data_IF_405909777090
#
_entry.id   IF_405909777090
#
_cell.length_a   1.000
_cell.length_b   1.000
_cell.length_c   1.000
_cell.angle_alpha   90.00
_cell.angle_beta   90.00
_cell.angle_gamma   90.00
#
_symmetry.space_group_name_H-M   'P 1'
#
loop_
_entity.id
_entity.type
_entity.pdbx_description
1 polymer ?
#
# COMPACT_ATOMS: atom_id res chain seq x y z
N UNK A 1 -9.33 12.82 -13.99
CA UNK A 1 -10.05 13.60 -13.26
C UNK A 1 -8.61 13.26 -12.19
N UNK A 2 -7.80 14.05 -12.38
CA UNK A 2 -6.35 14.07 -11.63
C UNK A 2 -6.59 14.72 -9.71
N UNK A 3 -5.73 13.68 -9.30
CA UNK A 3 -5.59 13.82 -7.39
C UNK A 3 -5.80 14.82 -7.13
N UNK A 4 -5.73 15.92 -5.87
CA UNK A 4 -5.67 17.13 -5.43
C UNK A 4 -3.78 16.84 -5.27
N UNK A 5 -3.21 17.98 -5.74
CA UNK A 5 -1.18 17.38 -5.63
C UNK A 5 -0.97 17.58 -4.60
N UNK A 6 -1.49 17.70 -3.34
CA UNK A 6 -0.62 17.70 -2.58
C UNK A 6 -1.02 16.67 -1.41
N UNK A 7 -0.24 15.42 -0.84
CA UNK A 7 -0.62 14.41 -0.49
C UNK A 7 -0.72 14.47 1.14
N UNK A 8 -0.58 15.44 1.31
CA UNK A 8 -0.95 16.06 2.72
C UNK A 8 -2.43 16.03 2.74
N UNK A 9 -3.48 16.81 1.83
CA UNK A 9 -5.00 16.59 1.57
C UNK A 9 -5.30 15.34 1.43
N UNK A 10 -4.30 14.52 0.79
CA UNK A 10 -5.13 12.74 0.27
C UNK A 10 -4.71 12.59 1.69
N UNK A 11 -3.95 12.59 2.64
CA UNK A 11 -4.06 11.73 4.04
C UNK A 11 -4.91 11.85 4.90
N UNK A 12 -5.32 13.26 4.74
CA UNK A 12 -6.62 14.07 5.59
C UNK A 12 -8.03 13.25 5.15
N UNK A 13 -7.83 13.14 3.63
CA UNK A 13 -9.44 12.55 2.96
C UNK A 13 -9.63 11.21 3.33
N UNK A 14 -8.25 10.51 2.93
CA UNK A 14 -8.47 9.07 4.01
C UNK A 14 -8.79 9.05 4.99
N UNK A 15 -8.36 9.49 6.16
CA UNK A 15 -8.30 10.04 7.53
C UNK A 15 -9.91 9.93 8.20
N UNK A 16 -10.18 10.75 7.19
CA UNK A 16 -11.47 11.45 7.38
C UNK A 16 -12.38 10.09 6.84
N UNK A 17 -12.40 9.79 5.76
CA UNK A 17 -13.31 8.19 5.43
C UNK A 17 -13.16 7.44 6.48
N UNK A 18 -11.44 6.87 7.17
CA UNK A 18 -11.73 5.81 7.62
C UNK A 18 -12.62 6.42 9.56
N UNK A 19 -12.74 7.76 9.65
CA UNK A 19 -13.73 7.94 11.10
C UNK A 19 -14.98 7.58 10.68
N UNK A 20 -15.24 8.15 9.24
CA UNK A 20 -16.82 7.65 8.88
C UNK A 20 -17.16 6.41 8.67
N UNK A 21 -16.48 5.25 8.30
CA UNK A 21 -16.56 4.15 7.99
C UNK A 21 -16.52 3.44 9.43
N UNK A 22 -15.82 3.89 9.85
CA UNK A 22 -15.94 3.14 11.95
C UNK A 22 -17.04 3.44 12.68
N UNK A 23 -18.10 4.42 12.23
CA UNK A 23 -19.41 4.56 12.91
C UNK A 23 -20.72 3.90 12.00
N UNK A 24 -21.10 3.32 12.87
CA UNK A 24 -23.04 3.18 12.40
C UNK A 24 -23.55 4.19 12.18
N UNK A 25 -23.61 4.94 11.19
CA UNK A 25 -24.75 5.64 10.27
C UNK A 25 -23.99 6.83 10.11
N UNK A 26 -24.61 8.21 10.38
CA UNK A 26 -24.49 9.39 9.98
C UNK A 26 -23.32 10.10 10.87
N UNK A 27 -22.20 10.72 10.37
CA UNK A 27 -21.53 11.29 11.36
C UNK A 27 -21.16 12.90 10.64
N UNK A 28 -21.23 13.31 11.74
CA UNK A 28 -21.44 15.10 11.71
C UNK A 28 -19.41 15.52 11.89
N UNK A 29 -19.35 17.19 11.31
CA UNK A 29 -18.25 17.62 11.40
C UNK A 29 -17.46 17.35 12.47
N UNK A 30 -17.96 17.98 13.35
CA UNK A 30 -17.47 17.62 14.99
C UNK A 30 -17.22 16.39 15.35
N UNK A 31 -17.52 15.79 15.56
CA UNK A 31 -16.87 13.89 15.53
C UNK A 31 -15.92 13.65 14.67
N UNK A 32 -15.79 14.03 13.49
CA UNK A 32 -14.76 13.60 12.91
C UNK A 32 -13.42 14.67 13.10
N UNK A 33 -13.87 15.95 13.56
CA UNK A 33 -12.87 17.11 13.86
C UNK A 33 -12.18 16.47 15.25
N UNK A 34 -12.84 15.87 15.95
CA UNK A 34 -12.26 15.43 17.18
C UNK A 34 -11.64 14.24 16.72
N UNK A 35 -11.99 13.12 16.49
CA UNK A 35 -11.51 11.96 16.04
C UNK A 35 -10.00 12.17 15.57
N UNK A 36 -10.02 13.51 14.30
CA UNK A 36 -8.96 13.79 13.23
C UNK A 36 -7.63 13.83 14.70
N UNK A 37 -8.15 15.29 15.31
CA UNK A 37 -7.05 15.71 16.39
C UNK A 37 -6.12 14.25 17.35
N UNK A 38 -6.84 13.69 17.70
CA UNK A 38 -6.68 12.54 18.09
C UNK A 38 -5.80 11.35 17.79
N UNK A 39 -5.59 11.60 15.91
CA UNK A 39 -4.76 10.66 15.23
C UNK A 39 -3.76 11.58 14.41
N UNK A 40 -3.67 13.13 15.19
CA UNK A 40 -2.53 13.91 14.74
C UNK A 40 -2.87 14.68 13.84
N UNK A 41 -4.20 14.81 13.17
CA UNK A 41 -4.76 15.76 11.96
C UNK A 41 -4.84 16.71 12.82
N UNK A 42 -4.75 17.54 13.32
CA UNK A 42 -5.57 19.12 13.81
C UNK A 42 -6.06 19.68 12.94
N UNK A 43 -7.63 19.56 12.51
CA UNK A 43 -8.49 19.75 11.45
C UNK A 43 -9.97 20.64 12.55
N UNK A 44 -9.78 22.18 12.51
CA UNK A 44 -11.09 22.38 12.99
C UNK A 44 -12.39 21.83 11.68
N UNK A 45 -13.64 21.86 12.71
CA UNK A 45 -14.77 21.51 11.92
C UNK A 45 -15.28 22.14 10.37
N UNK A 46 -14.52 23.57 10.43
CA UNK A 46 -14.70 24.03 8.87
C UNK A 46 -14.09 23.34 7.98
N UNK A 47 -12.47 23.53 8.11
CA UNK A 47 -11.61 22.50 7.74
C UNK A 47 -12.38 21.14 7.15
N UNK A 48 -12.98 20.30 7.74
CA UNK A 48 -13.34 19.36 7.76
C UNK A 48 -14.71 19.31 6.83
N UNK A 49 -15.65 19.81 6.70
CA UNK A 49 -16.87 20.34 6.42
C UNK A 49 -16.28 20.94 4.99
N UNK A 50 -15.25 21.84 4.56
CA UNK A 50 -14.75 21.93 3.52
C UNK A 50 -14.21 20.63 2.82
N UNK A 51 -13.15 19.17 3.45
CA UNK A 51 -13.34 18.25 2.80
C UNK A 51 -14.24 17.04 2.28
N UNK A 52 -15.05 17.54 3.82
CA UNK A 52 -16.45 16.02 2.97
C UNK A 52 -16.93 16.60 1.62
N UNK A 53 -16.76 17.82 1.72
CA UNK A 53 -17.74 18.36 0.20
C UNK A 53 -16.70 17.68 -1.12
N UNK A 54 -15.29 18.00 -0.52
CA UNK A 54 -14.68 17.09 -1.78
C UNK A 54 -14.83 15.74 -1.67
N UNK A 55 -15.48 15.04 -0.95
CA UNK A 55 -15.72 13.39 -1.02
C UNK A 55 -17.23 13.30 -1.64
N UNK A 56 -17.78 14.14 -1.18
CA UNK A 56 -19.27 14.22 -1.59
C UNK A 56 -19.41 14.44 -3.59
N UNK A 57 -18.40 15.22 -3.86
CA UNK A 57 -17.96 15.60 -5.07
C UNK A 57 -17.35 14.34 -5.57
N UNK A 58 -16.71 13.15 -4.80
CA UNK A 58 -15.60 12.27 -5.27
C UNK A 58 -17.07 10.69 -5.58
N UNK A 59 -17.81 11.32 -4.70
CA UNK A 59 -19.09 10.00 -4.88
C UNK A 59 -18.53 9.01 -3.72
N UNK A 60 -17.75 9.56 -2.77
CA UNK A 60 -17.05 8.69 -1.72
C UNK A 60 -17.62 8.84 -0.55
N UNK A 61 -18.52 9.74 0.06
CA UNK A 61 -19.55 10.06 0.89
C UNK A 61 -20.95 10.35 0.84
N UNK A 62 -21.66 10.40 0.92
CA UNK A 62 -23.33 10.82 1.03
C UNK A 62 -23.84 11.60 2.14
N UNK A 63 -23.94 12.90 1.67
CA UNK A 63 -24.74 14.45 2.36
C UNK A 63 -26.08 14.07 3.24
N UNK A 64 -26.44 14.26 4.32
CA UNK A 64 -27.13 13.95 5.07
C UNK A 64 -27.77 15.51 5.70
N UNK A 65 -27.45 15.93 5.02
CA UNK A 65 -27.57 17.74 5.50
C UNK A 65 -26.44 18.30 6.29
N UNK A 66 -27.61 18.67 7.64
CA UNK A 66 -26.37 19.18 9.16
C UNK A 66 -26.01 17.70 9.72
N UNK A 67 -26.97 16.60 9.18
CA UNK A 67 -26.95 15.57 10.18
C UNK A 67 -25.67 15.30 10.03
N UNK A 68 -25.04 15.31 9.15
CA UNK A 68 -23.62 14.35 8.83
C UNK A 68 -23.58 13.76 7.53
N UNK A 69 -22.13 12.53 7.12
CA UNK A 69 -22.34 12.37 6.18
C UNK A 69 -22.03 10.71 6.46
N UNK A 70 -22.60 9.77 5.29
CA UNK A 70 -22.40 8.09 5.25
C UNK A 70 -21.50 8.30 4.14
N UNK A 71 -20.78 7.02 4.55
CA UNK A 71 -19.77 6.42 3.50
C UNK A 71 -20.36 5.44 2.71
N UNK A 72 -19.84 5.70 1.18
CA UNK A 72 -20.50 4.99 0.53
C UNK A 72 -19.62 3.72 -0.12
N UNK A 73 -19.96 2.59 -0.75
CA UNK A 73 -19.07 1.44 -1.12
C UNK A 73 -18.05 1.98 -2.04
N UNK A 74 -18.26 2.86 -2.80
CA UNK A 74 -16.95 3.91 -3.21
C UNK A 74 -16.31 4.01 -2.30
N UNK A 75 -16.39 4.61 -1.35
CA UNK A 75 -15.28 5.18 -0.71
C UNK A 75 -15.26 3.85 0.60
N UNK A 76 -15.50 3.05 0.58
CA UNK A 76 -14.94 1.96 1.35
C UNK A 76 -13.89 1.17 0.57
N UNK A 77 -14.19 1.03 -0.43
CA UNK A 77 -13.03 0.58 -1.59
C UNK A 77 -11.92 1.38 -1.57
N UNK A 78 -12.29 2.96 -1.69
CA UNK A 78 -10.76 3.57 -1.62
C UNK A 78 -10.12 3.74 -0.62
N UNK A 79 -10.76 3.43 0.91
CA UNK A 79 -9.81 3.15 1.87
C UNK A 79 -9.10 2.17 2.11
N UNK A 80 -9.38 0.92 1.54
CA UNK A 80 -8.79 -0.14 1.31
C UNK A 80 -7.74 -0.05 -0.26
N UNK A 81 -7.75 0.65 -1.11
CA UNK A 81 -6.49 1.08 -2.43
C UNK A 81 -5.66 1.81 -1.94
N UNK A 82 -6.33 2.55 -0.54
CA UNK A 82 -5.20 3.23 -0.06
C UNK A 82 -3.83 2.90 1.25
N UNK A 83 -4.41 1.98 1.87
CA UNK A 83 -4.03 0.90 2.03
C UNK A 83 -2.86 -0.45 1.83
N UNK A 84 -3.11 -0.24 0.59
CA UNK A 84 -2.47 -1.13 -0.10
C UNK A 84 -1.10 -0.12 -0.79
N UNK A 85 -1.43 0.89 -1.22
CA UNK A 85 -0.48 1.68 -1.54
C UNK A 85 0.10 2.76 -0.42
N UNK A 86 0.40 2.79 0.58
CA UNK A 86 1.27 2.84 1.63
C UNK A 86 1.55 2.00 2.05
N UNK A 87 1.25 0.60 2.07
CA UNK A 87 2.14 -0.83 2.01
C UNK A 87 3.05 -1.01 1.45
N UNK A 88 2.40 -0.76 0.02
CA UNK A 88 3.32 -0.79 -1.42
C UNK A 88 4.74 -0.14 -1.43
N UNK A 89 4.69 1.39 -0.47
CA UNK A 89 5.42 2.38 -0.67
C UNK A 89 6.48 1.95 0.56
N UNK A 90 6.15 1.45 1.67
CA UNK A 90 6.76 0.91 2.69
C UNK A 90 7.78 0.00 2.30
N UNK A 91 7.16 -1.13 1.72
CA UNK A 91 7.74 -2.47 1.37
C UNK A 91 8.38 -1.88 0.21
N UNK A 92 8.49 -1.41 -0.93
CA UNK A 92 10.04 -0.38 -1.80
C UNK A 92 11.02 0.20 -1.14
N UNK A 93 10.26 1.21 0.05
CA UNK A 93 11.62 1.91 0.73
C UNK A 93 12.47 0.76 1.33
N UNK A 94 12.04 -0.53 1.86
CA UNK A 94 12.95 -1.84 2.83
C UNK A 94 13.77 -1.93 1.73
N UNK A 95 12.87 -2.61 0.44
CA UNK A 95 14.07 -3.07 -0.70
C UNK A 95 14.85 -2.25 -1.31
N UNK A 96 15.00 -1.01 -1.25
CA UNK A 96 16.18 0.06 -1.63
C UNK A 96 17.06 0.23 -0.67
N UNK A 97 16.61 0.38 0.65
CA UNK A 97 17.25 0.35 1.98
C UNK A 97 18.12 -1.09 1.70
N UNK A 98 17.60 -2.82 1.56
CA UNK A 98 18.25 -3.76 1.27
C UNK A 98 19.37 -3.89 0.20
N UNK A 99 19.19 -2.86 -0.82
CA UNK A 99 19.76 -3.05 -2.21
C UNK A 99 20.98 -2.00 -2.11
N UNK A 100 20.95 -1.01 -1.42
CA UNK A 100 22.19 -0.60 -0.51
C UNK A 100 22.86 -0.69 0.11
N UNK A 101 22.64 -1.55 0.90
CA UNK A 101 23.50 -2.37 1.43
C UNK A 101 24.75 -3.82 0.95
N UNK A 102 23.84 -4.16 -0.34
CA UNK A 102 24.33 -4.88 -1.31
C UNK A 102 25.89 -4.25 -1.47
N UNK A 103 27.30 -5.16 -1.57
CA UNK A 103 28.40 -5.01 -1.31
C UNK A 103 29.02 -5.98 -2.22
N UNK A 104 28.34 -6.47 -3.32
CA UNK A 104 28.87 -7.85 -3.83
C UNK A 104 29.81 -7.52 -4.90
N UNK A 105 31.53 -8.27 -4.48
CA UNK A 105 31.87 -8.28 -5.86
C UNK A 105 32.60 -9.55 -6.32
N UNK A 106 31.75 -9.18 -7.67
CA UNK A 106 31.79 -9.69 -8.86
C UNK A 106 32.88 -10.87 -9.14
N UNK A 107 34.39 -10.03 -8.80
CA UNK A 107 35.38 -10.49 -9.03
C UNK A 107 36.52 -11.58 -8.02
N UNK A 108 35.49 -11.27 -6.89
CA UNK A 108 35.98 -11.69 -5.62
C UNK A 108 34.81 -13.08 -5.25
N UNK A 109 33.56 -13.06 -5.84
CA UNK A 109 32.47 -13.77 -5.44
C UNK A 109 32.18 -13.48 -4.08
N UNK A 110 32.41 -12.37 -3.10
CA UNK A 110 32.32 -12.27 -2.16
C UNK A 110 31.17 -10.70 -1.76
N UNK A 111 30.90 -10.84 -0.27
CA UNK A 111 30.32 -9.46 -0.11
C UNK A 111 29.01 -10.25 0.17
N UNK A 112 28.14 -8.83 1.22
CA UNK A 112 26.38 -9.04 1.24
C UNK A 112 25.98 -9.36 -0.51
N UNK A 113 24.78 -10.01 -0.25
CA UNK A 113 23.45 -9.99 -1.27
C UNK A 113 22.23 -10.04 -0.74
N UNK A 114 21.18 -9.22 -1.27
CA UNK A 114 19.66 -9.74 -1.24
C UNK A 114 19.34 -10.75 -1.94
N UNK A 115 18.85 -11.76 -1.17
CA UNK A 115 17.97 -12.90 -2.38
C UNK A 115 16.47 -13.28 -1.66
N UNK A 116 16.25 -13.13 -2.50
CA UNK A 116 14.27 -13.81 -2.65
C UNK A 116 14.45 -15.13 -2.24
N UNK A 117 14.04 -16.10 -1.49
CA UNK A 117 14.50 -17.21 -1.27
C UNK A 117 12.58 -18.00 -1.40
N UNK A 118 12.43 -18.58 -2.25
CA UNK A 118 11.03 -19.19 -2.30
C UNK A 118 10.96 -20.63 -2.25
N UNK A 119 10.23 -21.80 -0.93
CA UNK A 119 9.98 -22.76 -1.68
C UNK A 119 9.44 -23.38 -2.15
N UNK A 120 8.88 -24.27 -3.05
CA UNK A 120 8.38 -24.89 -4.17
C UNK A 120 8.26 -26.28 -4.14
N UNK A 121 6.79 -27.13 -4.38
CA UNK A 121 6.79 -28.63 -4.38
C UNK A 121 7.62 -29.23 -5.64
N UNK A 122 8.53 -29.82 -5.70
CA UNK A 122 9.11 -30.78 -6.67
C UNK A 122 8.28 -31.10 -7.98
N UNK A 123 6.62 -31.14 -7.18
CA UNK A 123 5.56 -31.66 -8.79
C UNK A 123 5.32 -30.17 -9.39
N UNK A 124 5.36 -28.85 -8.65
CA UNK A 124 4.92 -27.76 -8.84
C UNK A 124 6.20 -26.72 -10.46
N UNK A 125 7.59 -27.71 -10.05
CA UNK A 125 8.83 -27.15 -10.65
C UNK A 125 8.47 -26.37 -11.89
N UNK A 126 7.64 -27.41 -12.70
CA UNK A 126 7.54 -27.19 -14.19
C UNK A 126 6.33 -26.15 -14.31
N UNK A 127 5.85 -25.35 -14.13
CA UNK A 127 5.00 -24.07 -13.76
C UNK A 127 5.57 -23.55 -13.28
N UNK A 128 6.32 -23.43 -12.19
CA UNK A 128 7.43 -22.16 -11.47
C UNK A 128 8.65 -21.60 -12.64
N UNK A 129 8.93 -23.23 -13.82
CA UNK A 129 9.71 -22.20 -14.74
C UNK A 129 9.21 -22.07 -15.32
N UNK A 130 7.56 -22.03 -15.88
CA UNK A 130 6.81 -21.54 -17.10
C UNK A 130 6.80 -19.99 -16.89
N UNK A 131 6.07 -19.49 -15.35
CA UNK A 131 6.11 -18.29 -14.97
C UNK A 131 7.47 -17.76 -15.14
N UNK A 132 8.48 -18.00 -14.71
CA UNK A 132 9.81 -17.09 -14.29
C UNK A 132 10.12 -17.00 -16.18
N UNK A 133 10.05 -17.93 -16.99
CA UNK A 133 10.51 -17.79 -18.38
C UNK A 133 9.23 -16.48 -18.76
N UNK A 134 8.10 -16.67 -18.51
CA UNK A 134 6.87 -15.15 -18.92
C UNK A 134 7.86 -13.73 -18.60
N UNK A 135 7.83 -14.25 -17.24
CA UNK A 135 8.34 -13.24 -16.51
C UNK A 135 10.19 -12.44 -17.87
N UNK A 136 10.78 -13.19 -17.34
CA UNK A 136 12.18 -12.97 -18.25
C UNK A 136 11.82 -11.84 -19.70
N UNK A 137 11.14 -12.99 -20.46
CA UNK A 137 10.41 -12.27 -21.81
C UNK A 137 9.98 -11.28 -21.40
N UNK A 138 9.23 -10.54 -20.69
CA UNK A 138 8.82 -9.32 -20.50
C UNK A 138 9.27 -8.20 -19.47
N UNK A 139 10.77 -8.55 -20.08
CA UNK A 139 11.48 -7.24 -18.89
C UNK A 139 12.39 -7.38 -17.48
N UNK A 140 11.84 -8.37 -17.25
CA UNK A 140 12.46 -8.91 -15.78
C UNK A 140 13.59 -9.73 -15.71
N UNK A 141 14.67 -9.00 -15.24
CA UNK A 141 16.12 -9.60 -15.50
C UNK A 141 16.01 -10.46 -14.08
N UNK A 142 16.37 -11.33 -13.92
CA UNK A 142 16.64 -11.97 -12.22
C UNK A 142 17.19 -13.10 -12.50
N UNK A 143 18.58 -13.07 -11.79
CA UNK A 143 19.29 -14.46 -11.55
C UNK A 143 18.39 -15.20 -10.85
N UNK A 144 18.36 -16.90 -11.31
CA UNK A 144 17.66 -17.45 -10.84
C UNK A 144 19.03 -18.26 -10.33
N UNK A 145 18.93 -19.05 -9.30
CA UNK A 145 19.69 -20.09 -9.36
C UNK A 145 18.57 -20.93 -7.82
N UNK A 146 18.35 -22.25 -8.77
CA UNK A 146 17.63 -23.52 -8.14
C UNK A 146 18.62 -24.50 -6.99
N UNK A 147 18.08 -24.79 -6.19
CA UNK A 147 18.33 -25.59 -5.12
C UNK A 147 18.00 -26.50 -4.79
N UNK A 148 18.51 -27.61 -5.52
CA UNK A 148 17.37 -28.69 -4.72
C UNK A 148 17.85 -28.89 -3.67
N UNK A 149 16.71 -29.52 -2.78
CA UNK A 149 16.96 -30.04 -1.17
C UNK A 149 17.74 -31.09 -1.48
N UNK A 150 18.88 -31.50 -0.49
CA UNK A 150 20.04 -32.85 -1.23
C UNK A 150 21.06 -32.99 -1.97
N UNK A 151 21.41 -31.79 -2.28
CA UNK A 151 22.90 -31.34 -2.93
C UNK A 151 23.78 -30.80 -1.47
N UNK A 152 24.14 -32.26 -1.15
CA UNK A 152 24.76 -31.98 -0.15
C UNK A 152 26.71 -32.02 -0.91
N UNK A 153 26.77 -31.17 -1.35
CA UNK A 153 28.01 -31.09 -1.97
C UNK A 153 28.92 -30.00 -1.94
N UNK A 154 28.98 -29.60 -0.68
CA UNK A 154 29.76 -28.08 -0.26
C UNK A 154 31.18 -28.76 0.10
N UNK A 155 32.12 -29.38 -0.41
CA UNK A 155 33.45 -29.13 -0.94
C UNK A 155 34.23 -28.10 -1.07
#
# INVERSE_FOLDING_TARGET
MTFPLDPQIQRKLIEILRVIDKHEGVVGARIISDALKERGYPLGERGVRYHLRILDERGLTEGHGYAGRTITERGRKEIEEALVQDRIGFIHARIEEMIYQTDFNLEKERGPVIANITTIKKEDLDDALGVLRYLSEHGMSCRIKIIEEHASDYR
#
